data_IF_530523467830
#
_entry.id   IF_530523467830
#
_cell.length_a   1.000
_cell.length_b   1.000
_cell.length_c   1.000
_cell.angle_alpha   90.00
_cell.angle_beta   90.00
_cell.angle_gamma   90.00
#
_symmetry.space_group_name_H-M   'P 1'
#
loop_
_entity.id
_entity.type
_entity.pdbx_description
1 polymer ?
#
# COMPACT_ATOMS: atom_id res chain seq x y z
N UNK A 1 23.96 13.44 -3.47
CA UNK A 1 22.71 13.11 -4.42
C UNK A 1 22.98 11.79 -3.48
N UNK A 2 22.23 11.14 -3.16
CA UNK A 2 21.94 9.72 -2.83
C UNK A 2 21.64 9.10 -4.21
N UNK A 3 22.37 7.91 -4.44
CA UNK A 3 22.38 7.05 -5.90
C UNK A 3 20.85 6.46 -5.33
N UNK A 4 19.84 7.07 -5.85
CA UNK A 4 18.98 6.20 -6.04
C UNK A 4 18.90 5.15 -6.77
N UNK A 5 19.00 3.98 -6.08
CA UNK A 5 19.61 2.40 -6.89
C UNK A 5 17.80 2.49 -7.89
N UNK A 6 18.26 2.71 -9.02
CA UNK A 6 17.34 2.30 -10.15
C UNK A 6 17.22 0.77 -10.45
N UNK A 7 15.82 0.49 -9.85
CA UNK A 7 15.82 -0.96 -10.78
C UNK A 7 14.92 -1.35 -11.81
N UNK A 8 14.47 -0.49 -12.33
CA UNK A 8 13.76 -0.38 -13.76
C UNK A 8 14.41 0.84 -14.54
N UNK A 9 14.90 0.90 -15.43
CA UNK A 9 15.65 1.74 -16.15
C UNK A 9 13.95 2.65 -17.25
N UNK A 10 14.04 4.14 -17.41
CA UNK A 10 13.67 4.16 -18.52
C UNK A 10 13.26 3.59 -19.83
N UNK A 11 13.01 3.84 -20.85
CA UNK A 11 12.42 3.94 -21.90
C UNK A 11 13.06 4.81 -23.06
N UNK A 12 14.34 4.27 -23.45
CA UNK A 12 15.17 5.78 -24.05
C UNK A 12 14.16 5.94 -25.04
N UNK A 13 12.80 5.24 -26.06
CA UNK A 13 12.14 5.36 -26.98
C UNK A 13 10.83 6.60 -26.30
N UNK A 14 10.02 6.64 -25.34
CA UNK A 14 9.52 7.32 -24.61
C UNK A 14 9.85 7.95 -23.94
N UNK A 15 9.69 9.39 -24.61
CA UNK A 15 9.73 10.24 -23.62
C UNK A 15 8.99 10.89 -22.37
N UNK A 16 8.05 10.11 -22.13
CA UNK A 16 6.97 10.06 -20.75
C UNK A 16 7.20 9.48 -19.40
N UNK A 17 8.12 8.15 -20.47
CA UNK A 17 8.41 7.00 -18.99
C UNK A 17 9.39 7.73 -17.94
N UNK A 18 9.49 6.60 -17.01
CA UNK A 18 10.39 7.39 -15.79
C UNK A 18 11.16 6.30 -15.31
N UNK A 19 12.38 6.22 -15.04
CA UNK A 19 13.23 5.06 -14.64
C UNK A 19 12.35 4.79 -12.66
N UNK A 20 12.34 3.71 -12.80
CA UNK A 20 11.83 3.21 -11.17
C UNK A 20 12.56 2.86 -10.43
N UNK A 21 12.91 3.44 -9.11
CA UNK A 21 14.03 3.86 -8.10
C UNK A 21 13.43 2.14 -6.83
N UNK A 22 14.69 1.42 -6.19
CA UNK A 22 14.28 0.39 -5.57
C UNK A 22 13.00 0.74 -4.32
N UNK A 23 13.15 2.12 -3.99
CA UNK A 23 11.92 2.61 -2.71
C UNK A 23 10.70 3.12 -4.01
N UNK A 24 10.89 3.36 -5.17
CA UNK A 24 8.98 3.56 -5.97
C UNK A 24 9.08 2.25 -5.69
N UNK A 25 10.08 1.23 -6.02
CA UNK A 25 9.27 -0.18 -6.58
C UNK A 25 8.52 -0.80 -4.93
N UNK A 26 9.31 -0.80 -3.95
CA UNK A 26 8.89 -0.66 -2.69
C UNK A 26 7.99 -0.40 -2.29
N UNK A 27 7.44 0.64 -2.80
CA UNK A 27 6.14 1.96 -2.11
C UNK A 27 5.07 1.09 -3.22
N UNK A 28 4.91 0.93 -4.22
CA UNK A 28 4.41 0.58 -4.98
C UNK A 28 4.13 -1.15 -4.64
N UNK A 29 4.61 -1.86 -4.34
CA UNK A 29 4.44 -2.97 -3.51
C UNK A 29 3.72 -3.51 -2.45
N UNK A 30 3.74 -2.25 -1.71
CA UNK A 30 3.09 -2.19 -0.37
C UNK A 30 1.87 -1.23 -0.48
N UNK A 31 1.90 -0.58 -1.54
CA UNK A 31 0.76 0.63 -2.39
C UNK A 31 -0.35 -0.92 -2.72
N UNK A 32 0.07 -1.56 -3.50
CA UNK A 32 -0.66 -2.71 -4.07
C UNK A 32 -1.15 -4.21 -3.22
N UNK A 33 -0.23 -4.58 -2.27
CA UNK A 33 -1.01 -5.23 -0.79
C UNK A 33 -1.92 -4.56 -0.40
N UNK A 34 -2.10 -3.96 0.39
CA UNK A 34 -3.41 -2.75 1.04
C UNK A 34 -4.62 -2.87 0.38
N UNK A 35 -4.32 -2.24 -1.04
CA UNK A 35 -5.04 -2.29 -1.73
C UNK A 35 -5.96 -3.67 -2.13
N UNK A 36 -5.12 -4.40 -2.66
CA UNK A 36 -5.72 -5.82 -3.17
C UNK A 36 -6.33 -6.57 -1.75
N UNK A 37 -5.98 -6.93 -0.61
CA UNK A 37 -6.74 -6.75 0.93
C UNK A 37 -7.80 -6.78 0.68
N UNK A 38 -8.16 -4.99 1.03
CA UNK A 38 -9.33 -4.44 0.76
C UNK A 38 -10.18 -4.87 -0.32
N UNK A 39 -9.63 -5.03 -1.52
CA UNK A 39 -10.10 -5.44 -2.25
C UNK A 39 -11.11 -6.79 -2.43
N UNK A 40 -9.90 -7.59 -2.19
CA UNK A 40 -10.23 -9.28 -1.58
C UNK A 40 -11.27 -9.25 -0.67
N UNK A 41 -11.72 -8.54 0.36
CA UNK A 41 -12.45 -8.42 1.24
C UNK A 41 -13.89 -7.92 0.90
N UNK A 42 -14.01 -7.34 -0.10
CA UNK A 42 -15.26 -6.71 -0.62
C UNK A 42 -15.47 -5.24 -0.29
N UNK A 43 -14.56 -4.90 0.23
CA UNK A 43 -14.58 -3.43 1.36
C UNK A 43 -14.27 -2.15 0.39
N UNK A 44 -14.74 -1.37 0.72
CA UNK A 44 -14.58 0.03 0.46
C UNK A 44 -13.84 1.02 1.02
N UNK A 45 -13.01 1.98 0.91
CA UNK A 45 -12.40 2.66 1.40
C UNK A 45 -12.50 2.96 2.87
N UNK A 46 -13.60 3.49 2.77
CA UNK A 46 -14.48 3.84 4.38
C UNK A 46 -14.75 2.24 5.08
N UNK A 47 -15.23 1.69 5.02
CA UNK A 47 -15.86 0.61 5.64
C UNK A 47 -14.65 -0.28 6.12
N UNK A 48 -13.29 -0.80 4.98
CA UNK A 48 -11.89 -1.02 5.99
C UNK A 48 -11.60 0.13 6.83
N UNK A 49 -11.51 1.29 6.51
CA UNK A 49 -11.20 1.88 7.60
C UNK A 49 -11.81 2.30 9.06
N UNK A 50 -12.75 2.37 8.71
CA UNK A 50 -13.56 2.04 9.95
C UNK A 50 -13.39 0.78 10.66
N UNK A 51 -13.57 -0.24 9.77
CA UNK A 51 -13.45 -1.56 10.22
C UNK A 51 -12.11 -2.08 11.36
N UNK A 52 -11.37 -1.64 10.74
CA UNK A 52 -10.15 -1.58 10.93
C UNK A 52 -9.19 -0.61 11.79
N UNK A 53 -9.69 0.82 11.97
CA UNK A 53 -9.35 1.63 12.68
C UNK A 53 -7.90 2.13 11.69
N UNK A 54 -8.00 2.19 10.83
CA UNK A 54 -7.03 3.10 10.10
C UNK A 54 -7.89 4.16 8.87
N UNK A 55 -7.06 5.69 9.44
CA UNK A 55 -7.91 6.85 8.99
C UNK A 55 -8.15 6.84 7.07
N UNK A 56 -8.91 6.91 6.42
CA UNK A 56 -9.28 6.89 5.49
C UNK A 56 -8.64 7.60 4.59
N UNK A 57 -7.94 8.78 4.75
CA UNK A 57 -7.22 9.72 4.25
C UNK A 57 -5.77 9.14 4.09
N UNK A 58 -5.10 8.43 5.31
CA UNK A 58 -4.19 7.80 5.49
C UNK A 58 -3.85 6.42 4.69
N UNK A 59 -5.31 5.79 4.69
CA UNK A 59 -5.73 4.29 3.70
C UNK A 59 -5.42 5.00 2.49
N UNK A 60 -5.79 5.53 1.93
CA UNK A 60 -5.83 6.37 0.19
C UNK A 60 -4.50 7.22 0.24
N UNK A 61 -3.93 7.37 0.81
CA UNK A 61 -2.64 8.10 0.48
C UNK A 61 -1.48 7.20 0.34
N UNK A 62 -1.84 5.59 1.05
CA UNK A 62 -1.12 4.22 0.94
C UNK A 62 -1.47 3.62 -0.13
N UNK A 63 -2.46 3.66 -0.76
CA UNK A 63 -3.11 2.98 -1.78
C UNK A 63 -2.75 3.58 -3.03
N UNK A 64 -2.80 4.71 -2.87
CA UNK A 64 -2.36 5.30 -4.80
C UNK A 64 -0.98 5.68 -4.53
N UNK A 65 0.25 5.06 -3.15
CA UNK A 65 1.58 5.73 -3.72
C UNK A 65 1.95 6.82 -3.09
N UNK A 66 0.98 7.81 -2.84
CA UNK A 66 1.33 8.95 -2.14
C UNK A 66 2.10 8.97 -0.80
N UNK A 67 2.27 7.82 -0.37
CA UNK A 67 3.24 8.04 0.90
C UNK A 67 3.38 6.01 1.36
N UNK A 68 4.71 5.77 1.20
CA UNK A 68 5.43 4.51 1.92
C UNK A 68 4.63 4.20 3.12
N UNK A 69 3.51 3.12 2.97
CA UNK A 69 3.35 1.88 4.53
C UNK A 69 4.50 2.06 5.09
N UNK A 70 4.54 2.48 6.32
CA UNK A 70 4.95 2.14 7.18
C UNK A 70 4.97 0.39 7.16
N UNK A 71 6.22 -0.47 8.03
CA UNK A 71 6.48 -1.68 8.39
C UNK A 71 5.10 -2.62 8.80
N UNK A 72 4.78 -1.48 10.26
CA UNK A 72 3.92 -1.81 11.38
C UNK A 72 2.25 -2.26 9.98
N UNK A 73 2.15 -1.45 9.46
CA UNK A 73 1.09 -0.78 8.71
C UNK A 73 1.12 -2.09 8.14
N UNK A 74 1.51 -2.37 6.85
CA UNK A 74 2.35 -4.19 6.37
C UNK A 74 1.83 -5.17 6.82
N UNK A 75 2.76 -5.26 7.82
CA UNK A 75 2.20 -5.92 8.89
C UNK A 75 0.63 -6.47 9.51
N UNK A 76 0.10 -4.91 9.89
CA UNK A 76 -1.22 -4.96 10.20
C UNK A 76 -2.35 -5.82 9.41
N UNK A 77 -2.03 -4.44 7.83
CA UNK A 77 -2.77 -5.48 6.66
C UNK A 77 -2.70 -7.00 6.27
N UNK A 78 -1.60 -7.35 6.31
CA UNK A 78 -0.93 -9.04 6.70
C UNK A 78 -2.53 -9.73 7.35
N UNK A 79 -2.43 -9.39 9.10
CA UNK A 79 -2.82 -10.06 9.28
C UNK A 79 -4.22 -9.90 9.29
N UNK A 80 -4.60 -9.10 8.79
CA UNK A 80 -6.09 -8.59 8.29
C UNK A 80 -6.78 -9.94 7.45
N UNK A 81 -5.66 -9.44 6.06
CA UNK A 81 -6.35 -10.64 5.20
C UNK A 81 -6.13 -11.93 5.22
N UNK A 82 -5.67 -11.96 6.60
CA UNK A 82 -5.81 -13.44 6.79
C UNK A 82 -6.52 -14.02 8.13
N UNK A 83 -7.12 -13.32 8.61
CA UNK A 83 -7.79 -12.87 10.17
C UNK A 83 -8.79 -11.39 10.66
N UNK A 84 -9.87 -11.28 9.42
CA UNK A 84 -10.25 -10.11 9.43
C UNK A 84 -11.08 -9.81 10.58
N UNK A 85 -12.17 -11.28 10.49
CA UNK A 85 -12.69 -11.33 11.82
C UNK A 85 -12.54 -10.72 13.69
N UNK A 86 -11.49 -11.62 13.45
CA UNK A 86 -10.36 -11.63 14.63
C UNK A 86 -9.82 -10.18 15.41
N UNK A 87 -9.02 -9.45 13.90
CA UNK A 87 -8.68 -8.47 13.94
C UNK A 87 -9.93 -7.46 13.89
N UNK A 88 -10.74 -7.50 13.58
CA UNK A 88 -11.89 -6.66 13.63
C UNK A 88 -12.52 -6.65 14.54
N UNK A 89 -12.88 -7.60 15.51
CA UNK A 89 -13.01 -7.67 17.24
C UNK A 89 -12.56 -7.07 18.53
N UNK A 90 -10.74 -7.10 17.56
CA UNK A 90 -9.78 -7.11 18.38
C UNK A 90 -9.51 -5.63 18.82
N UNK A 91 -10.55 -4.79 17.60
CA UNK A 91 -9.65 -3.43 17.55
C UNK A 91 -11.04 -2.46 17.56
N UNK A 92 -12.44 -3.42 18.31
CA UNK A 92 -13.90 -2.52 18.27
C UNK A 92 -13.42 -1.95 19.38
#
# INVERSE_FOLDING_TARGET
>A
MKNEHIILPADPADAEDRAVSIEGMERGQRARLIRKTRTDLGLSQVEFANRFRVPVGTLRDWEQARATAPDFAVAYVRVIGQHPDMVARAVA
#
